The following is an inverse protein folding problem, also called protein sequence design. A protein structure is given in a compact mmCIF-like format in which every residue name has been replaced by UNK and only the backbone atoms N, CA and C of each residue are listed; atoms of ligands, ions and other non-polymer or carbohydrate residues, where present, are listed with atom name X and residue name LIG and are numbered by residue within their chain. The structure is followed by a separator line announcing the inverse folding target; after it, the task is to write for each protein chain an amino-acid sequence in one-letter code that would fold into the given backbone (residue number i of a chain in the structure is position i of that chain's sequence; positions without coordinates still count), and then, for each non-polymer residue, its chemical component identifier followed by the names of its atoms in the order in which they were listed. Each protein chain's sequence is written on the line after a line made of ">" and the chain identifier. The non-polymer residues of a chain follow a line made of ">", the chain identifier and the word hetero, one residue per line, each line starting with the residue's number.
data_IF_013602355755
#
_entry.id   IF_013602355755
#
_cell.length_a   1.000
_cell.length_b   1.000
_cell.length_c   1.000
_cell.angle_alpha   90.00
_cell.angle_beta   90.00
_cell.angle_gamma   90.00
#
_symmetry.space_group_name_H-M   'P 1'
#
loop_
_entity.id
_entity.type
_entity.pdbx_description
1 polymer ?
#
# COMPACT_ATOMS: atom_id res chain seq x y z
N UNK A 1 -18.03 -47.46 -7.15
CA UNK A 1 -18.62 -46.58 -7.27
C UNK A 1 -18.10 -45.26 -6.64
N UNK A 2 -17.24 -44.95 -7.05
CA UNK A 2 -15.99 -43.81 -6.29
C UNK A 2 -15.12 -42.42 -7.29
N UNK A 3 -15.36 -42.82 -8.68
CA UNK A 3 -15.08 -42.18 -9.57
C UNK A 3 -15.30 -40.93 -10.19
N UNK A 4 -17.00 -40.88 -9.80
CA UNK A 4 -17.63 -39.55 -9.98
C UNK A 4 -17.59 -38.74 -9.21
N UNK A 5 -17.87 -38.97 -7.72
CA UNK A 5 -17.21 -38.39 -6.26
C UNK A 5 -15.97 -37.12 -6.12
N UNK A 6 -14.77 -38.07 -6.94
CA UNK A 6 -13.45 -37.30 -6.56
C UNK A 6 -13.40 -36.54 -8.33
N UNK A 7 -14.09 -36.88 -9.16
CA UNK A 7 -13.95 -36.27 -10.36
C UNK A 7 -14.82 -34.78 -10.34
N UNK A 8 -15.67 -34.64 -9.21
CA UNK A 8 -16.34 -33.18 -8.74
C UNK A 8 -15.59 -32.74 -8.13
N UNK A 9 -14.84 -32.88 -7.25
CA UNK A 9 -14.09 -32.58 -6.05
C UNK A 9 -12.71 -31.90 -6.63
N UNK A 10 -12.35 -32.27 -7.88
CA UNK A 10 -11.24 -31.96 -8.48
C UNK A 10 -11.28 -30.70 -9.38
N UNK A 11 -12.77 -30.96 -10.32
CA UNK A 11 -13.34 -29.60 -11.05
C UNK A 11 -13.95 -28.65 -10.31
N UNK A 12 -13.82 -28.38 -8.70
CA UNK A 12 -14.58 -27.66 -7.57
C UNK A 12 -13.18 -26.50 -7.60
N UNK A 13 -11.83 -27.84 -7.24
CA UNK A 13 -10.66 -26.85 -6.53
C UNK A 13 -10.20 -25.97 -7.99
N UNK A 14 -10.24 -26.78 -9.50
CA UNK A 14 -9.74 -26.45 -10.83
C UNK A 14 -10.31 -24.76 -10.89
N UNK A 15 -12.03 -24.50 -10.83
CA UNK A 15 -12.81 -23.86 -10.68
C UNK A 15 -12.37 -22.51 -9.51
N UNK A 16 -12.41 -22.93 -8.81
CA UNK A 16 -11.74 -21.88 -7.37
C UNK A 16 -10.65 -21.26 -8.08
N UNK A 17 -9.46 -22.29 -8.61
CA UNK A 17 -8.17 -21.50 -8.41
C UNK A 17 -8.65 -20.44 -9.68
N UNK A 18 -9.11 -20.74 -10.70
CA UNK A 18 -9.32 -19.84 -12.13
C UNK A 18 -10.30 -18.82 -11.36
N UNK A 19 -11.49 -18.71 -10.80
CA UNK A 19 -11.91 -17.58 -9.79
C UNK A 19 -10.92 -16.68 -9.69
N UNK A 20 -9.96 -17.29 -8.54
CA UNK A 20 -9.44 -16.79 -7.82
C UNK A 20 -7.62 -15.78 -8.66
N UNK A 21 -7.29 -16.80 -9.40
CA UNK A 21 -6.72 -15.95 -10.19
C UNK A 21 -7.37 -14.80 -10.91
N UNK A 22 -8.34 -14.90 -11.50
CA UNK A 22 -9.10 -13.86 -12.48
C UNK A 22 -9.43 -12.79 -11.72
N UNK A 23 -9.73 -13.18 -10.32
CA UNK A 23 -10.06 -11.73 -9.87
C UNK A 23 -9.09 -10.86 -9.88
N UNK A 24 -8.07 -11.61 -9.70
CA UNK A 24 -6.49 -10.97 -9.10
C UNK A 24 -6.11 -10.72 -9.92
N UNK A 25 -5.85 -11.20 -11.51
CA UNK A 25 -5.18 -10.46 -12.66
C UNK A 25 -5.97 -8.74 -13.13
N UNK A 26 -7.38 -9.01 -12.46
CA UNK A 26 -8.31 -7.78 -12.89
C UNK A 26 -8.25 -7.00 -11.79
N UNK A 27 -7.32 -6.95 -10.76
CA UNK A 27 -7.64 -5.55 -9.69
C UNK A 27 -6.01 -5.59 -9.23
N UNK A 28 -5.11 -6.64 -9.67
CA UNK A 28 -3.95 -6.35 -9.11
C UNK A 28 -3.17 -5.15 -10.06
N UNK A 29 -2.65 -4.24 -9.65
CA UNK A 29 -2.03 -3.12 -10.49
C UNK A 29 0.07 -3.49 -10.05
N UNK A 30 0.51 -4.27 -10.64
CA UNK A 30 2.16 -3.68 -10.62
C UNK A 30 2.23 -2.00 -10.20
N UNK A 31 2.87 -2.17 -8.90
CA UNK A 31 3.54 -1.18 -8.53
C UNK A 31 4.91 -0.81 -8.52
N UNK A 32 5.22 0.15 -9.63
CA UNK A 32 6.10 0.11 -9.90
C UNK A 32 7.12 1.06 -8.87
N UNK A 33 7.82 1.33 -8.37
CA UNK A 33 8.57 2.60 -7.47
C UNK A 33 10.16 2.77 -7.92
N UNK A 34 10.02 3.84 -7.61
CA UNK A 34 11.83 4.28 -8.17
C UNK A 34 12.49 5.02 -7.07
N UNK A 35 13.50 4.19 -6.85
CA UNK A 35 14.88 4.88 -5.88
C UNK A 35 14.67 6.64 -6.02
N UNK A 36 14.59 7.15 -4.52
CA UNK A 36 14.51 8.54 -4.66
C UNK A 36 12.66 9.02 -4.43
N UNK A 37 11.83 8.53 -4.88
CA UNK A 37 10.45 8.51 -4.71
C UNK A 37 9.66 8.80 -3.63
N UNK A 38 8.82 9.82 -3.35
CA UNK A 38 8.15 10.26 -2.27
C UNK A 38 6.74 9.21 -2.42
N UNK A 39 6.75 8.33 -0.91
CA UNK A 39 5.70 7.14 -0.61
C UNK A 39 5.04 7.68 0.64
N UNK A 40 3.55 6.98 0.69
CA UNK A 40 3.07 6.96 2.12
C UNK A 40 3.29 5.41 2.54
N UNK A 41 2.84 5.59 3.95
CA UNK A 41 3.45 4.23 4.00
C UNK A 41 1.96 3.84 5.41
N UNK A 42 1.35 2.67 5.26
CA UNK A 42 0.15 2.45 6.35
C UNK A 42 0.27 2.24 7.62
N UNK A 43 -0.67 2.95 8.39
CA UNK A 43 -0.51 3.25 10.11
C UNK A 43 -0.97 1.81 10.83
N UNK A 44 -1.40 0.63 10.17
CA UNK A 44 -1.66 -0.08 10.82
C UNK A 44 -0.59 -1.24 11.43
N UNK A 45 0.57 -0.95 10.98
CA UNK A 45 1.65 -1.69 11.31
C UNK A 45 2.24 -0.44 11.77
N UNK A 46 1.89 0.32 12.21
CA UNK A 46 2.24 1.61 12.84
C UNK A 46 1.86 1.26 14.47
N UNK A 47 2.18 0.17 15.29
CA UNK A 47 1.72 0.36 16.62
C UNK A 47 1.59 1.64 17.63
N UNK A 48 2.42 2.13 17.21
CA UNK A 48 3.09 3.67 18.45
C UNK A 48 3.06 4.90 17.62
N UNK A 49 1.87 5.16 17.15
CA UNK A 49 1.10 6.39 16.69
C UNK A 49 0.23 6.78 17.44
N UNK A 50 0.40 8.02 18.22
CA UNK A 50 -0.24 9.28 18.41
C UNK A 50 -1.82 9.12 18.41
N UNK A 51 -2.75 8.63 19.27
CA UNK A 51 -4.07 9.13 19.62
C UNK A 51 -5.50 8.04 19.53
N UNK A 52 -6.31 7.92 18.90
CA UNK A 52 -7.49 7.18 19.33
C UNK A 52 -7.41 6.09 17.49
N UNK A 53 -7.83 4.88 17.08
CA UNK A 53 -7.53 4.11 16.00
C UNK A 53 -8.79 4.99 14.49
N UNK A 54 -9.56 5.41 15.18
CA UNK A 54 -10.74 5.88 14.72
C UNK A 54 -10.72 7.10 13.96
N UNK A 55 -9.58 8.06 14.88
CA UNK A 55 -8.84 9.73 14.36
C UNK A 55 -8.03 9.46 13.98
N UNK A 56 -7.07 8.77 13.49
CA UNK A 56 -5.56 8.54 12.68
C UNK A 56 -5.49 8.69 11.39
N UNK A 57 -4.92 9.06 10.84
CA UNK A 57 -4.95 8.76 9.23
C UNK A 57 -4.40 7.54 8.85
N UNK A 58 -4.58 6.66 7.93
CA UNK A 58 -4.71 5.69 7.56
C UNK A 58 -3.47 5.46 6.95
N UNK A 59 -2.88 6.62 6.78
CA UNK A 59 -1.65 6.70 6.00
C UNK A 59 -0.18 7.79 6.53
N UNK A 60 0.65 7.27 7.00
CA UNK A 60 1.81 8.40 7.05
C UNK A 60 2.86 8.71 6.45
N UNK A 61 3.17 10.34 6.76
CA UNK A 61 4.40 10.53 5.59
C UNK A 61 4.89 10.51 4.57
N UNK A 62 4.78 11.66 4.28
CA UNK A 62 5.76 11.07 2.58
C UNK A 62 7.40 10.88 3.18
N UNK A 63 7.85 10.06 2.48
CA UNK A 63 8.87 9.28 2.72
C UNK A 63 9.83 8.73 1.67
N UNK A 64 11.22 9.35 1.87
CA UNK A 64 12.24 9.15 0.48
C UNK A 64 12.34 7.44 0.41
N UNK A 65 12.15 6.43 -0.73
CA UNK A 65 12.79 5.47 -0.84
C UNK A 65 13.98 5.47 -1.39
N UNK A 66 14.79 4.87 -0.23
CA UNK A 66 16.12 4.75 -0.33
C UNK A 66 16.96 3.26 -1.20
N UNK A 67 15.95 2.32 -1.10
CA UNK A 67 16.33 1.63 -2.06
C UNK A 67 15.11 0.71 -2.42
N UNK A 68 15.33 -0.73 -3.20
CA UNK A 68 13.81 -1.24 -4.14
C UNK A 68 14.95 -2.80 -3.10
N UNK A 69 14.39 -3.73 -2.82
CA UNK A 69 14.96 -4.61 -2.28
C UNK A 69 14.04 -5.92 -3.16
N UNK A 70 14.16 -6.80 -3.93
CA UNK A 70 13.53 -7.23 -5.00
C UNK A 70 12.62 -6.08 -5.71
N UNK A 71 11.51 -7.44 -6.20
CA UNK A 71 9.66 -6.52 -6.44
C UNK A 71 8.96 -6.53 -5.43
N UNK A 72 9.18 -6.79 -4.37
CA UNK A 72 8.56 -6.78 -2.89
C UNK A 72 8.21 -6.17 -1.80
N UNK A 73 9.65 -5.39 -1.58
CA UNK A 73 9.91 -4.82 -0.79
C UNK A 73 10.67 -3.58 -1.20
N UNK A 74 11.01 -2.64 -0.12
CA UNK A 74 11.11 -1.32 -0.24
C UNK A 74 12.21 -0.38 0.76
N UNK A 75 12.60 0.03 0.88
CA UNK A 75 13.50 -0.01 2.22
C UNK A 75 13.19 1.86 1.93
N UNK A 76 12.85 2.56 3.02
CA UNK A 76 12.44 3.91 3.39
C UNK A 76 13.09 4.50 4.31
N UNK A 77 13.43 5.89 4.16
CA UNK A 77 13.85 6.63 4.88
C UNK A 77 13.05 7.18 6.16
N UNK A 78 12.70 6.26 7.59
CA UNK A 78 12.40 6.44 8.31
C UNK A 78 12.92 7.67 9.31
N UNK A 79 12.56 8.53 9.32
CA UNK A 79 12.92 10.02 9.94
C UNK A 79 12.55 9.81 11.34
N UNK A 80 13.04 10.48 12.20
CA UNK A 80 13.24 10.65 13.62
C UNK A 80 12.13 10.54 14.91
N UNK A 81 10.87 10.48 13.80
CA UNK A 81 9.55 10.57 14.24
C UNK A 81 9.25 8.70 14.83
N UNK A 82 9.87 7.58 14.08
CA UNK A 82 9.81 6.27 14.09
C UNK A 82 10.62 5.61 14.40
N UNK A 83 11.32 6.03 15.46
CA UNK A 83 12.43 5.25 15.54
C UNK A 83 12.81 3.98 15.61
N UNK A 84 11.88 3.06 16.43
CA UNK A 84 11.95 1.39 16.23
C UNK A 84 10.99 0.98 15.11
N UNK A 85 10.85 1.91 14.02
CA UNK A 85 9.80 0.83 13.49
C UNK A 85 11.14 0.57 11.74
N UNK A 86 10.28 -0.90 11.81
CA UNK A 86 11.75 -0.88 10.69
C UNK A 86 11.33 -0.43 8.94
N UNK A 87 13.04 -0.21 8.48
CA UNK A 87 12.75 0.57 7.27
C UNK A 87 12.66 0.02 6.20
N UNK A 88 12.45 -1.70 6.09
CA UNK A 88 11.92 -2.30 4.85
C UNK A 88 10.58 -2.37 5.22
N UNK A 89 9.87 -2.28 4.15
CA UNK A 89 8.07 -2.86 3.97
C UNK A 89 7.89 -3.13 3.01
N UNK A 90 6.93 -4.33 2.65
CA UNK A 90 6.65 -4.97 1.40
C UNK A 90 5.77 -3.66 0.80
N UNK A 91 5.78 -3.95 -0.73
CA UNK A 91 5.25 -2.79 -1.67
C UNK A 91 3.60 -2.56 -1.48
N UNK A 92 3.25 -3.39 -0.53
CA UNK A 92 1.27 -3.61 -0.15
C UNK A 92 1.14 -2.38 0.65
N UNK A 93 1.90 -2.12 1.52
CA UNK A 93 2.19 -1.24 2.85
C UNK A 93 2.05 0.37 2.29
N UNK A 94 2.91 0.16 0.70
CA UNK A 94 3.48 1.55 0.41
C UNK A 94 2.61 1.87 -0.68
N UNK A 95 2.28 3.50 -0.64
CA UNK A 95 1.68 3.90 -1.63
C UNK A 95 2.17 4.98 -1.93
N UNK A 96 1.98 5.31 -3.77
CA UNK A 96 2.76 6.93 -4.68
C UNK A 96 1.99 8.28 -3.74
N UNK A 97 3.24 8.73 -3.35
CA UNK A 97 2.67 9.96 -2.70
C UNK A 97 1.88 10.88 -3.66
N UNK A 98 1.17 11.54 -3.92
CA UNK A 98 1.10 12.42 -5.11
C UNK A 98 0.59 13.67 -4.39
N UNK A 99 1.59 14.57 -4.53
CA UNK A 99 1.42 16.24 -4.44
C UNK A 99 0.15 17.01 -4.79
N UNK A 100 -0.60 17.67 -3.84
CA UNK A 100 -1.43 18.42 -4.24
C UNK A 100 -0.85 19.33 -4.84
N UNK A 101 -0.71 19.68 -6.30
CA UNK A 101 -0.33 20.64 -6.75
C UNK A 101 -1.54 21.32 -7.71
N UNK A 102 -1.45 22.44 -8.11
CA UNK A 102 -2.48 23.10 -9.28
C UNK A 102 -2.47 22.23 -9.99
N UNK A 103 -1.62 21.54 -10.80
CA UNK A 103 -2.13 20.59 -11.97
C UNK A 103 -2.91 19.74 -11.73
N UNK A 104 -3.26 18.60 -10.38
CA UNK A 104 -3.92 17.47 -9.99
C UNK A 104 -5.48 18.76 -10.23
N UNK A 105 -5.46 19.53 -9.11
CA UNK A 105 -6.34 20.03 -8.78
C UNK A 105 -6.89 21.23 -9.08
N UNK A 106 -6.73 22.16 -10.24
CA UNK A 106 -7.28 23.27 -10.67
C UNK A 106 -8.41 24.39 -10.26
N UNK A 107 -9.22 23.19 -9.55
CA UNK A 107 -10.56 24.00 -8.95
C UNK A 107 -10.39 24.08 -7.32
N UNK A 108 -8.93 23.85 -6.90
CA UNK A 108 -8.88 23.72 -5.39
C UNK A 108 -8.81 25.52 -5.02
N UNK A 109 -9.39 25.92 -4.21
CA UNK A 109 -8.98 27.38 -3.75
C UNK A 109 -7.91 27.17 -2.59
N UNK A 110 -7.53 28.04 -2.45
CA UNK A 110 -5.93 27.55 -1.83
C UNK A 110 -6.69 28.62 -0.32
N UNK A 111 -7.17 28.03 0.42
CA UNK A 111 -7.39 28.50 1.91
C UNK A 111 -6.11 29.48 2.25
N UNK A 112 -6.90 30.51 2.76
CA UNK A 112 -5.29 31.07 2.85
C UNK A 112 -4.81 30.39 4.52
N UNK A 113 -3.53 30.26 4.09
CA UNK A 113 -2.78 30.37 6.02
C UNK A 113 -3.67 30.76 7.14
N UNK A 114 -4.08 30.11 7.99
CA UNK A 114 -4.76 30.83 9.10
C UNK A 114 -3.24 30.96 9.78
N UNK A 115 -2.11 32.09 9.81
CA UNK A 115 -1.00 32.04 10.99
C UNK A 115 -1.05 32.54 12.05
N UNK A 116 -1.18 31.95 13.02
CA UNK A 116 -1.52 31.72 14.50
C UNK A 116 -0.84 33.57 14.85
#
# INVERSE_FOLDING_TARGET
>A
MWKREFDTESTCITEAKEYTKKRYDQMHKELDFMKGEQVLIFTLRLINLRGHKNFRDSFVGPFTIISLIGKNAVKVKITKEFPNKHPVLPVSLVNPHHQTGEDRFPSRKKDKLHKP
#
